data_IF_711354432989
#
_entry.id   IF_711354432989
#
_cell.length_a   1.000
_cell.length_b   1.000
_cell.length_c   1.000
_cell.angle_alpha   90.00
_cell.angle_beta   90.00
_cell.angle_gamma   90.00
#
_symmetry.space_group_name_H-M   'P 1'
#
loop_
_entity.id
_entity.type
_entity.pdbx_description
1 polymer ?
#
# COMPACT_ATOMS: atom_id res chain seq x y z
N UNK A 1 -36.94 -26.27 7.68
CA UNK A 1 -35.80 -25.87 7.17
C UNK A 1 -35.18 -24.80 6.29
N UNK A 2 -36.12 -24.11 5.74
CA UNK A 2 -35.78 -22.37 5.71
C UNK A 2 -34.92 -21.57 6.21
N UNK A 3 -35.52 -21.48 7.45
CA UNK A 3 -35.01 -21.42 8.82
C UNK A 3 -33.60 -21.68 9.11
N UNK A 4 -32.94 -22.73 8.63
CA UNK A 4 -31.56 -23.40 8.87
C UNK A 4 -30.81 -23.20 7.99
N UNK A 5 -31.54 -22.83 6.61
CA UNK A 5 -30.92 -22.51 5.57
C UNK A 5 -30.55 -20.58 5.29
N UNK A 6 -31.31 -19.93 6.37
CA UNK A 6 -30.98 -18.39 6.28
C UNK A 6 -29.64 -18.35 7.50
N UNK A 7 -30.11 -19.16 8.63
CA UNK A 7 -28.49 -18.73 9.50
C UNK A 7 -27.32 -19.61 9.42
N UNK A 8 -27.19 -20.33 8.09
CA UNK A 8 -25.95 -20.64 7.53
C UNK A 8 -25.28 -20.36 6.72
N UNK A 9 -26.08 -19.44 5.86
CA UNK A 9 -25.52 -18.67 5.01
C UNK A 9 -25.27 -17.24 5.24
N UNK A 10 -25.92 -16.77 6.22
CA UNK A 10 -26.03 -15.18 6.72
C UNK A 10 -23.89 -15.04 7.23
N UNK A 11 -23.08 -15.78 8.34
CA UNK A 11 -22.15 -15.35 7.92
C UNK A 11 -21.03 -15.00 6.91
N UNK A 12 -21.48 -15.88 5.27
CA UNK A 12 -20.75 -15.49 4.30
C UNK A 12 -21.25 -14.40 3.25
N UNK A 13 -22.90 -14.82 3.93
CA UNK A 13 -23.34 -13.37 2.48
C UNK A 13 -22.75 -12.05 3.12
N UNK A 14 -22.70 -11.40 4.68
CA UNK A 14 -22.61 -10.52 5.38
C UNK A 14 -21.31 -9.69 4.76
N UNK A 15 -20.10 -10.79 5.13
CA UNK A 15 -18.93 -9.68 4.78
C UNK A 15 -18.50 -10.04 3.34
N UNK A 16 -19.06 -10.99 2.69
CA UNK A 16 -19.09 -10.95 1.30
C UNK A 16 -19.91 -9.44 0.34
N UNK A 17 -21.52 -9.03 1.16
CA UNK A 17 -21.68 -7.81 1.13
C UNK A 17 -21.28 -6.97 1.27
N UNK A 18 -20.54 -6.48 2.59
CA UNK A 18 -19.52 -5.51 3.15
C UNK A 18 -18.52 -5.48 1.83
N UNK A 19 -17.84 -6.48 1.47
CA UNK A 19 -16.42 -5.85 0.65
C UNK A 19 -16.94 -5.43 -0.41
N UNK A 20 -17.92 -6.05 -1.20
CA UNK A 20 -18.96 -5.40 -1.98
C UNK A 20 -19.37 -3.65 -2.20
N UNK A 21 -19.86 -3.55 -1.03
CA UNK A 21 -20.09 -2.11 -0.56
C UNK A 21 -18.53 -1.32 -0.51
N UNK A 22 -18.23 -1.73 0.31
CA UNK A 22 -16.24 -0.92 0.49
C UNK A 22 -15.53 -0.81 -1.20
N UNK A 23 -15.84 -1.77 -1.87
CA UNK A 23 -15.09 -1.74 -3.17
C UNK A 23 -16.25 -1.13 -3.96
N UNK A 24 -17.31 -1.12 -3.80
CA UNK A 24 -18.30 0.38 -4.97
C UNK A 24 -18.29 1.55 -4.17
N UNK A 25 -18.22 1.73 -3.09
CA UNK A 25 -17.86 2.97 -2.26
C UNK A 25 -16.22 3.46 -2.89
N UNK A 26 -15.52 2.71 -2.68
CA UNK A 26 -13.47 3.46 -2.83
C UNK A 26 -13.37 3.24 -4.12
N UNK A 27 -13.98 2.74 -4.67
CA UNK A 27 -13.72 2.65 -6.15
C UNK A 27 -13.65 3.64 -7.14
N UNK A 28 -15.16 4.55 -7.06
CA UNK A 28 -15.75 5.68 -7.08
C UNK A 28 -14.90 7.03 -6.39
N UNK A 29 -14.26 6.74 -5.41
CA UNK A 29 -13.51 8.13 -4.81
C UNK A 29 -11.78 7.53 -5.08
N UNK A 30 -11.25 6.61 -5.08
CA UNK A 30 -9.94 6.19 -5.53
C UNK A 30 -9.60 5.28 -6.36
N UNK A 31 -9.40 6.05 -8.06
CA UNK A 31 -8.96 5.62 -8.87
C UNK A 31 -7.79 4.68 -8.65
N UNK A 32 -7.85 3.69 -9.69
CA UNK A 32 -6.41 2.45 -9.31
C UNK A 32 -6.62 2.00 -10.82
N UNK A 33 -5.48 1.61 -11.24
CA UNK A 33 -4.91 0.96 -13.04
C UNK A 33 -4.08 0.13 -12.24
N UNK A 34 -4.01 -1.06 -12.77
CA UNK A 34 -3.23 -2.12 -12.80
C UNK A 34 -2.92 -2.24 -14.42
N UNK A 35 -1.65 -2.61 -14.69
CA UNK A 35 -1.26 -2.71 -16.23
C UNK A 35 -0.04 -3.31 -15.84
N UNK A 36 -0.21 -4.49 -16.90
CA UNK A 36 1.28 -5.51 -16.96
C UNK A 36 2.28 -5.10 -17.93
N UNK A 37 2.91 -4.17 -17.74
CA UNK A 37 4.14 -3.57 -18.07
C UNK A 37 4.70 -2.48 -17.28
N UNK A 38 5.94 -1.65 -17.72
CA UNK A 38 6.75 -0.77 -17.15
C UNK A 38 5.67 0.60 -17.62
N UNK A 39 5.36 1.29 -17.19
CA UNK A 39 5.29 3.03 -17.10
C UNK A 39 6.76 3.49 -17.34
N UNK A 40 6.42 4.79 -17.99
CA UNK A 40 7.30 4.83 -18.33
C UNK A 40 8.16 5.91 -17.43
N UNK A 41 7.26 6.51 -16.47
CA UNK A 41 7.84 7.29 -15.10
C UNK A 41 8.10 6.37 -14.05
N UNK A 42 7.98 5.30 -14.22
CA UNK A 42 8.29 4.05 -13.50
C UNK A 42 9.96 3.21 -13.30
N UNK A 43 10.40 3.55 -14.88
CA UNK A 43 11.94 2.89 -14.81
C UNK A 43 12.72 3.43 -13.77
N UNK A 44 12.76 4.68 -13.24
CA UNK A 44 13.26 5.23 -12.29
C UNK A 44 13.24 4.57 -10.98
N UNK A 45 12.62 3.51 -10.65
CA UNK A 45 12.29 2.82 -9.61
C UNK A 45 12.79 1.32 -9.77
N UNK A 46 12.71 1.12 -10.82
CA UNK A 46 13.24 -0.29 -11.31
C UNK A 46 14.70 -0.50 -10.68
N UNK A 47 15.35 -1.98 -10.35
CA UNK A 47 16.59 -2.10 -10.68
C UNK A 47 17.27 -2.19 -12.34
N UNK A 48 18.61 -1.77 -12.31
CA UNK A 48 18.92 -1.87 -13.56
C UNK A 48 19.03 -2.98 -14.54
N UNK A 49 19.33 -4.02 -14.00
CA UNK A 49 18.97 -5.38 -14.56
C UNK A 49 17.25 -5.83 -15.30
N UNK A 50 16.68 -5.08 -14.65
CA UNK A 50 14.57 -5.57 -14.88
C UNK A 50 14.52 -4.65 -16.43
N UNK A 51 15.01 -3.39 -16.15
CA UNK A 51 15.24 -2.00 -17.22
C UNK A 51 16.08 -3.04 -18.87
N UNK A 52 17.65 -3.59 -17.94
CA UNK A 52 17.74 -3.89 -19.31
C UNK A 52 17.36 -4.96 -19.66
N UNK A 53 16.65 -6.13 -19.21
CA UNK A 53 16.57 -7.57 -19.94
C UNK A 53 14.97 -7.40 -20.03
N UNK A 54 14.10 -6.55 -20.79
CA UNK A 54 12.66 -6.26 -20.56
C UNK A 54 11.49 -7.88 -20.47
N UNK A 55 12.25 -8.72 -21.76
CA UNK A 55 11.76 -9.97 -22.07
C UNK A 55 11.97 -11.09 -20.79
N UNK A 56 12.71 -10.74 -20.44
CA UNK A 56 13.04 -11.99 -19.34
C UNK A 56 12.34 -11.56 -18.49
N UNK A 57 11.13 -10.77 -17.85
CA UNK A 57 10.80 -10.24 -16.56
C UNK A 57 9.31 -10.38 -17.04
N UNK A 58 8.12 -9.99 -15.95
CA UNK A 58 6.80 -9.56 -16.01
C UNK A 58 6.66 -8.83 -15.21
N UNK A 59 6.57 -7.84 -15.39
CA UNK A 59 6.37 -6.46 -14.43
C UNK A 59 4.94 -6.39 -14.95
N UNK A 60 4.25 -6.15 -13.61
CA UNK A 60 3.28 -5.47 -13.39
C UNK A 60 2.89 -4.26 -12.30
N UNK A 61 2.26 -3.18 -13.07
CA UNK A 61 2.76 -1.60 -12.12
C UNK A 61 0.99 -2.02 -12.10
N UNK A 62 0.95 -1.01 -10.65
CA UNK A 62 -0.65 -0.73 -9.76
C UNK A 62 -0.22 0.75 -9.33
N UNK A 63 -0.53 1.42 -9.92
CA UNK A 63 -0.82 3.26 -9.55
C UNK A 63 -2.62 3.30 -9.09
N UNK A 64 -2.26 3.68 -7.97
CA UNK A 64 -3.92 4.47 -6.85
C UNK A 64 -3.44 6.13 -7.05
N UNK A 65 -4.66 6.73 -6.88
CA UNK A 65 -4.13 8.04 -6.60
C UNK A 65 -5.66 8.40 -6.16
N UNK A 66 -5.21 9.49 -4.67
CA UNK A 66 -6.65 10.33 -4.05
C UNK A 66 -6.42 11.89 -4.03
N UNK A 67 -7.16 12.58 -4.87
CA UNK A 67 -7.07 14.10 -4.45
C UNK A 67 -7.46 14.62 -3.30
N UNK A 68 -7.26 15.70 -2.84
CA UNK A 68 -7.92 16.05 -1.54
C UNK A 68 -7.60 17.59 -1.98
N UNK A 69 -8.73 18.11 -1.61
CA UNK A 69 -9.13 19.84 -1.11
C UNK A 69 -7.78 20.45 -0.03
N UNK A 70 -6.61 21.04 -0.65
CA UNK A 70 -5.45 21.47 0.35
C UNK A 70 -6.33 21.97 1.71
N UNK A 71 -7.72 23.14 1.14
CA UNK A 71 -8.21 23.56 2.31
C UNK A 71 -8.83 23.00 3.49
N UNK A 72 -8.90 21.05 3.30
CA UNK A 72 -9.56 20.13 4.03
C UNK A 72 -8.07 19.72 5.04
N UNK A 73 -7.17 19.77 4.85
CA UNK A 73 -5.36 19.60 5.08
C UNK A 73 -4.79 20.20 6.13
N UNK A 74 -4.16 19.90 7.25
CA UNK A 74 -3.41 20.91 8.03
C UNK A 74 -2.48 21.58 7.19
N UNK A 75 -2.56 22.83 7.13
CA UNK A 75 -1.66 23.90 6.49
C UNK A 75 0.10 23.23 6.54
N UNK A 76 0.32 23.05 5.49
CA UNK A 76 1.63 23.29 5.31
C UNK A 76 2.65 24.90 5.42
N UNK A 77 3.40 24.51 6.11
CA UNK A 77 4.77 25.70 6.03
C UNK A 77 5.66 25.15 5.10
N UNK A 78 6.40 24.50 5.10
CA UNK A 78 7.53 23.92 4.04
C UNK A 78 7.85 23.11 2.93
N UNK A 79 6.79 22.17 3.33
CA UNK A 79 6.80 20.78 2.54
C UNK A 79 5.97 20.40 2.17
N UNK A 80 5.67 19.60 1.31
CA UNK A 80 4.35 18.58 1.11
C UNK A 80 4.91 17.31 1.77
N UNK A 81 6.20 16.81 2.20
CA UNK A 81 6.37 15.94 3.69
C UNK A 81 6.00 16.04 4.49
N UNK A 82 5.26 16.96 4.98
CA UNK A 82 4.32 17.46 6.05
C UNK A 82 3.08 16.64 6.08
N UNK A 83 2.70 16.60 4.68
CA UNK A 83 1.56 15.61 5.22
C UNK A 83 2.13 14.14 4.26
N UNK A 84 3.18 14.07 3.72
CA UNK A 84 3.60 12.27 3.06
C UNK A 84 3.83 11.41 4.42
N UNK A 85 4.55 12.15 5.67
CA UNK A 85 4.91 11.39 6.57
C UNK A 85 3.62 10.81 7.55
N UNK A 86 2.83 11.85 8.17
CA UNK A 86 1.90 11.28 8.80
C UNK A 86 0.80 10.28 8.04
N UNK A 87 0.94 10.82 6.81
CA UNK A 87 -0.01 10.04 5.80
C UNK A 87 0.25 8.37 5.58
N UNK A 88 1.62 8.14 5.26
CA UNK A 88 2.75 6.87 5.19
C UNK A 88 2.21 6.20 6.12
N UNK A 89 2.89 6.93 7.84
CA UNK A 89 2.85 6.07 8.53
C UNK A 89 1.12 5.60 9.45
N UNK A 90 -0.18 6.09 8.70
CA UNK A 90 -1.46 6.30 8.89
C UNK A 90 -1.84 4.74 7.92
N UNK A 91 -1.18 5.39 6.48
CA UNK A 91 -1.14 3.68 5.78
C UNK A 91 -0.51 2.33 6.70
N UNK A 92 0.46 2.10 6.72
CA UNK A 92 1.42 1.17 7.39
C UNK A 92 0.77 1.02 8.79
N UNK A 93 -0.08 1.56 9.14
CA UNK A 93 -0.66 1.27 10.87
C UNK A 93 -2.06 0.51 9.96
N UNK A 94 -2.48 0.98 9.37
CA UNK A 94 -3.64 0.38 8.91
C UNK A 94 -3.73 -0.96 8.04
N UNK A 95 -2.51 -0.95 7.25
CA UNK A 95 -1.67 -2.10 6.49
C UNK A 95 -1.66 -3.35 7.35
N UNK A 96 -0.85 -3.12 8.88
CA UNK A 96 -0.52 -3.89 9.75
C UNK A 96 -1.99 -4.72 10.40
N UNK A 97 -2.91 -4.34 9.92
CA UNK A 97 -4.18 -4.67 10.76
C UNK A 97 -5.34 -5.63 9.54
N UNK A 98 -4.58 -5.66 8.15
CA UNK A 98 -5.10 -6.55 7.41
C UNK A 98 -4.32 -8.03 7.56
N UNK A 99 -5.10 -8.87 6.92
CA UNK A 99 -5.08 -10.32 6.82
C UNK A 99 -2.99 -10.67 6.34
N UNK A 100 -3.04 -9.95 5.17
CA UNK A 100 -2.24 -10.22 4.41
C UNK A 100 -0.93 -9.57 5.41
N UNK A 101 -0.99 -8.55 6.17
CA UNK A 101 0.20 -8.16 7.17
C UNK A 101 0.17 -9.21 8.08
N UNK A 102 -1.23 -9.49 8.68
CA UNK A 102 -0.95 -10.67 9.97
C UNK A 102 -0.38 -12.23 9.67
N UNK A 103 -0.54 -12.32 7.99
CA UNK A 103 0.37 -13.98 7.36
C UNK A 103 1.67 -13.44 7.21
N UNK A 104 2.11 -12.04 6.66
CA UNK A 104 3.76 -12.04 6.66
C UNK A 104 4.71 -12.10 8.52
N UNK A 105 3.47 -11.26 9.25
CA UNK A 105 3.82 -11.38 10.43
C UNK A 105 4.06 -12.54 11.26
N UNK A 106 3.13 -13.25 10.94
CA UNK A 106 3.41 -15.21 11.51
C UNK A 106 4.40 -15.80 10.70
N UNK A 107 4.81 -15.50 9.20
CA UNK A 107 6.14 -15.80 8.49
C UNK A 107 6.97 -15.75 9.00
N UNK A 108 7.47 -14.63 9.77
CA UNK A 108 8.33 -13.52 10.29
C UNK A 108 9.25 -14.60 11.60
N UNK A 109 10.51 -14.92 11.52
CA UNK A 109 11.14 -15.82 12.78
C UNK A 109 11.69 -14.30 13.38
N UNK A 110 12.25 -13.39 12.91
CA UNK A 110 12.71 -12.30 14.17
C UNK A 110 11.73 -11.66 14.67
N UNK A 111 11.77 -11.56 15.81
CA UNK A 111 11.36 -10.40 16.78
C UNK A 111 11.12 -9.24 16.57
N UNK A 112 12.10 -8.47 16.31
CA UNK A 112 12.29 -7.37 15.75
C UNK A 112 11.86 -7.10 14.40
N UNK A 113 12.05 -7.62 13.21
CA UNK A 113 10.80 -7.94 12.12
C UNK A 113 9.47 -7.90 12.45
N UNK A 114 9.17 -8.38 13.73
CA UNK A 114 7.20 -8.45 14.07
C UNK A 114 7.01 -7.49 14.64
N UNK A 115 8.32 -7.06 15.41
CA UNK A 115 8.35 -5.13 16.15
C UNK A 115 7.42 -3.97 15.38
N UNK A 116 8.06 -4.07 14.35
CA UNK A 116 7.78 -3.37 13.21
C UNK A 116 6.32 -3.26 13.05
N UNK A 117 5.75 -4.23 13.18
CA UNK A 117 3.94 -4.27 12.85
C UNK A 117 3.35 -3.18 13.68
N UNK A 118 3.92 -3.21 15.11
CA UNK A 118 3.60 -2.24 16.45
C UNK A 118 2.51 -1.60 16.11
N UNK A 119 1.62 -1.28 16.25
CA UNK A 119 1.41 1.04 16.47
C UNK A 119 2.17 1.79 16.75
N UNK A 120 2.92 1.88 17.75
CA UNK A 120 4.19 2.32 18.52
C UNK A 120 4.68 2.86 17.57
N UNK A 121 5.49 1.56 17.11
CA UNK A 121 6.25 1.53 16.22
C UNK A 121 6.40 2.81 14.22
N UNK A 122 5.46 2.07 13.98
CA UNK A 122 4.65 2.64 13.15
C UNK A 122 4.36 4.47 13.58
N UNK A 123 3.84 4.62 14.05
CA UNK A 123 3.69 5.94 14.53
C UNK A 123 5.01 7.20 14.71
N UNK A 124 6.27 6.20 15.03
CA UNK A 124 7.40 6.90 15.71
C UNK A 124 8.36 6.69 14.20
N UNK A 125 7.99 5.65 13.45
CA UNK A 125 8.57 5.31 11.70
C UNK A 125 8.75 6.48 11.11
N UNK A 126 10.14 7.13 10.87
CA UNK A 126 10.53 8.32 10.21
C UNK A 126 10.68 8.16 8.75
N UNK A 127 9.95 6.99 8.21
CA UNK A 127 10.74 6.57 6.82
C UNK A 127 12.08 6.94 6.36
N UNK A 128 13.23 6.42 7.40
CA UNK A 128 14.30 7.43 6.59
C UNK A 128 14.92 6.35 6.17
N UNK A 129 16.35 6.16 5.32
CA UNK A 129 16.61 5.22 4.54
C UNK A 129 17.05 3.96 5.18
N UNK A 130 16.62 2.69 5.13
CA UNK A 130 16.99 1.46 5.09
C UNK A 130 16.38 1.15 6.53
N UNK A 131 15.09 2.02 7.10
CA UNK A 131 14.19 1.71 7.89
C UNK A 131 13.33 0.51 7.58
N UNK A 132 12.79 -0.50 7.90
CA UNK A 132 11.65 -1.17 7.85
C UNK A 132 10.43 -1.10 8.24
N UNK A 133 9.52 -1.33 7.68
CA UNK A 133 8.09 -1.04 8.43
C UNK A 133 7.37 -2.44 7.83
N UNK A 134 6.33 -3.14 8.53
CA UNK A 134 5.91 -4.25 8.82
C UNK A 134 6.80 -5.43 8.51
N UNK A 135 8.13 -5.47 8.45
CA UNK A 135 8.88 -6.52 8.79
C UNK A 135 9.27 -6.96 7.09
N UNK A 136 9.28 -6.26 5.90
CA UNK A 136 9.40 -6.62 4.48
C UNK A 136 9.73 -5.30 3.79
N UNK A 137 8.93 -4.36 4.06
CA UNK A 137 8.74 -2.71 3.22
C UNK A 137 10.00 -1.58 3.54
N UNK A 138 11.31 -2.30 3.32
CA UNK A 138 12.62 -1.61 3.67
C UNK A 138 12.56 0.22 2.74
N UNK A 139 12.96 0.47 3.48
CA UNK A 139 13.09 2.32 2.66
C UNK A 139 14.28 2.54 1.97
N UNK A 140 14.32 2.14 0.55
CA UNK A 140 15.11 2.52 -0.46
C UNK A 140 15.42 3.72 -0.97
N UNK A 141 14.43 4.56 -0.84
CA UNK A 141 15.02 6.39 -1.55
C UNK A 141 14.39 6.77 -1.16
N UNK A 142 14.50 8.17 -0.92
CA UNK A 142 13.63 9.03 -0.40
C UNK A 142 13.36 10.27 -0.66
N UNK A 143 12.92 11.47 -1.29
CA UNK A 143 12.59 12.62 -1.31
C UNK A 143 11.46 13.45 -1.29
N UNK A 144 11.96 15.03 -1.75
CA UNK A 144 10.48 16.12 -1.82
C UNK A 144 9.61 15.40 -2.42
N UNK A 145 8.72 14.71 -1.34
CA UNK A 145 6.81 14.56 -1.67
C UNK A 145 6.86 13.25 -2.08
N UNK A 146 8.34 11.85 -1.79
CA UNK A 146 8.05 10.86 -2.07
C UNK A 146 8.98 10.05 -1.47
N UNK A 147 8.36 8.75 -1.01
CA UNK A 147 8.47 7.44 -0.37
C UNK A 147 8.98 6.39 -0.85
N UNK A 148 10.30 5.68 -1.17
CA UNK A 148 10.27 4.32 -2.04
C UNK A 148 10.66 3.05 -1.06
N UNK A 149 9.89 2.49 -1.03
CA UNK A 149 10.26 1.29 -0.09
C UNK A 149 10.03 -0.15 -1.17
N UNK A 150 11.51 -0.91 -0.76
CA UNK A 150 11.37 -2.41 -1.27
C UNK A 150 10.90 -3.31 -0.65
N UNK A 151 10.26 -4.27 -1.31
CA UNK A 151 9.82 -5.74 -0.57
C UNK A 151 10.88 -6.16 -0.58
N UNK A 152 11.12 -6.39 0.63
CA UNK A 152 12.50 -7.11 1.17
C UNK A 152 12.15 -8.61 2.29
N UNK A 153 11.78 -9.59 2.03
CA UNK A 153 11.80 -10.37 2.75
C UNK A 153 13.43 -10.59 3.67
N UNK A 154 13.55 -10.34 4.95
CA UNK A 154 14.40 -11.05 6.01
C UNK A 154 14.90 -12.28 5.96
N UNK A 155 15.76 -12.31 6.55
CA UNK A 155 16.65 -13.95 6.72
C UNK A 155 15.96 -14.60 7.42
N UNK A 156 15.50 -15.86 6.99
CA UNK A 156 15.06 -16.91 7.53
C UNK A 156 13.06 -16.70 7.41
N UNK A 157 12.50 -15.56 6.65
CA UNK A 157 11.49 -15.66 6.49
C UNK A 157 10.37 -17.02 5.87
N UNK A 158 9.77 -17.35 5.91
CA UNK A 158 9.11 -18.54 5.25
C UNK A 158 7.85 -17.88 4.26
N UNK A 159 7.34 -17.28 4.03
CA UNK A 159 6.65 -16.68 2.88
C UNK A 159 7.54 -16.69 1.75
N UNK A 160 6.08 -16.27 0.36
CA UNK A 160 6.71 -15.86 -0.49
C UNK A 160 7.65 -14.62 -0.58
N UNK A 161 8.72 -15.21 -1.46
CA UNK A 161 9.77 -13.88 -2.05
C UNK A 161 9.28 -13.56 -3.31
N UNK A 162 8.91 -11.97 -2.95
CA UNK A 162 8.42 -10.94 -3.98
C UNK A 162 9.17 -10.37 -4.37
N UNK A 163 9.66 -9.57 -5.52
CA UNK A 163 10.30 -8.72 -5.53
C UNK A 163 9.99 -8.05 -6.07
N UNK A 164 9.20 -6.56 -5.76
CA UNK A 164 8.71 -4.65 -5.72
C UNK A 164 9.38 -3.72 -5.14
N UNK A 165 8.45 -2.86 -5.59
CA UNK A 165 8.35 -1.80 -4.93
C UNK A 165 7.40 -1.00 -4.72
N UNK A 166 7.13 -0.20 -3.69
CA UNK A 166 5.76 0.06 -2.75
C UNK A 166 6.05 1.77 -2.80
N UNK A 167 5.89 3.02 -3.54
CA UNK A 167 6.23 3.91 -4.07
C UNK A 167 5.01 4.87 -3.14
N UNK A 168 5.30 6.00 -2.09
CA UNK A 168 4.34 7.00 -1.52
C UNK A 168 4.20 8.10 -1.70
N UNK A 169 3.55 8.56 -2.83
CA UNK A 169 3.88 10.43 -3.17
C UNK A 169 2.88 11.14 -2.42
N UNK A 170 3.12 12.48 -2.61
CA UNK A 170 2.32 13.17 -2.72
C UNK A 170 2.67 14.70 -3.53
N UNK A 171 1.90 14.88 -3.91
CA UNK A 171 1.63 16.00 -5.09
C UNK A 171 0.78 17.58 -4.95
N UNK A 172 1.17 18.77 -5.28
CA UNK A 172 0.19 19.95 -4.65
C UNK A 172 -0.09 20.43 -6.31
N UNK A 173 -1.10 20.13 -6.58
CA UNK A 173 -1.62 20.84 -7.40
C UNK A 173 -2.81 22.04 -7.79
N UNK A 174 -2.20 23.23 -7.50
CA UNK A 174 -3.20 24.10 -7.23
C UNK A 174 -4.05 24.11 -6.29
N UNK A 175 -4.89 23.81 -5.58
CA UNK A 175 -6.04 24.12 -4.70
C UNK A 175 -6.32 22.49 -4.14
N UNK A 176 -5.24 21.89 -4.49
CA UNK A 176 -5.59 20.17 -4.44
C UNK A 176 -4.27 19.76 -4.18
N UNK A 177 -4.49 18.77 -3.22
CA UNK A 177 -3.15 17.55 -2.83
C UNK A 177 -3.57 16.38 -3.47
N UNK A 178 -2.58 15.49 -4.34
CA UNK A 178 -2.92 14.62 -4.69
C UNK A 178 -1.92 13.44 -4.07
N UNK A 179 -2.73 12.33 -3.22
CA UNK A 179 -1.75 11.12 -2.92
C UNK A 179 -1.22 10.23 -3.39
N UNK A 180 -0.52 9.83 -4.14
CA UNK A 180 -0.44 8.45 -4.96
C UNK A 180 0.38 7.17 -3.72
N UNK A 181 -0.45 6.35 -4.28
CA UNK A 181 0.33 4.62 -4.03
C UNK A 181 0.13 3.99 -5.40
N UNK A 182 1.53 3.80 -5.60
CA UNK A 182 2.16 2.39 -6.50
C UNK A 182 2.97 1.62 -5.85
N UNK A 183 2.49 0.86 -6.60
CA UNK A 183 3.02 -0.55 -6.34
C UNK A 183 3.55 -1.70 -7.81
N UNK A 184 5.02 -1.82 -7.45
CA UNK A 184 5.52 -2.52 -9.02
C UNK A 184 5.97 -3.90 -8.38
N UNK A 185 5.59 -4.39 -8.95
CA UNK A 185 6.05 -6.15 -8.67
C UNK A 185 6.95 -6.72 -10.14
N UNK A 186 7.92 -7.22 -10.19
CA UNK A 186 8.70 -8.02 -10.93
C UNK A 186 8.93 -9.44 -10.64
N UNK A 187 8.97 -10.44 -11.62
CA UNK A 187 9.25 -11.77 -11.50
C UNK A 187 9.88 -12.13 -12.62
N UNK A 188 10.69 -12.88 -12.95
CA UNK A 188 11.53 -13.91 -13.73
C UNK A 188 10.22 -14.68 -14.49
N UNK A 189 10.15 -14.44 -15.92
CA UNK A 189 9.70 -15.49 -17.21
C UNK A 189 9.60 -17.14 -16.22
N UNK A 190 8.77 -17.56 -15.88
CA UNK A 190 8.83 -18.81 -15.56
C UNK A 190 8.71 -19.08 -13.89
N UNK A 191 8.90 -17.80 -13.48
CA UNK A 191 8.59 -17.80 -11.56
C UNK A 191 6.98 -17.82 -11.09
N UNK A 192 6.72 -18.26 -10.10
CA UNK A 192 5.64 -18.15 -9.41
C UNK A 192 4.72 -16.49 -9.58
N UNK A 193 3.37 -17.14 -10.36
CA UNK A 193 3.02 -15.58 -10.16
C UNK A 193 2.71 -14.35 -8.97
N UNK A 194 2.98 -13.25 -9.19
CA UNK A 194 2.74 -12.36 -8.23
C UNK A 194 1.36 -12.23 -8.12
N UNK A 195 0.52 -11.62 -7.25
CA UNK A 195 -0.67 -11.56 -6.87
C UNK A 195 -1.09 -10.69 -7.51
N UNK A 196 -0.52 -9.66 -7.94
CA UNK A 196 -1.51 -8.58 -9.06
C UNK A 196 -1.87 -8.98 -10.82
N UNK A 197 -1.39 -10.09 -11.15
CA UNK A 197 -1.19 -11.32 -12.23
C UNK A 197 -2.54 -11.69 -12.39
N UNK A 198 -2.93 -12.40 -11.26
CA UNK A 198 -4.67 -12.83 -10.43
C UNK A 198 -5.53 -12.03 -10.86
N UNK A 199 -6.60 -12.20 -11.18
CA UNK A 199 -7.76 -11.43 -10.94
C UNK A 199 -8.27 -11.03 -9.83
N UNK A 200 -8.25 -12.22 -8.62
CA UNK A 200 -8.35 -12.42 -7.14
C UNK A 200 -7.87 -11.51 -6.74
N UNK A 201 -6.36 -11.75 -6.74
CA UNK A 201 -5.82 -11.38 -6.00
C UNK A 201 -5.48 -9.80 -6.16
N UNK A 202 -4.84 -9.18 -7.85
CA UNK A 202 -5.66 -7.62 -8.02
C UNK A 202 -6.78 -6.94 -7.43
N UNK A 203 -7.85 -7.59 -7.62
CA UNK A 203 -9.24 -7.66 -7.06
C UNK A 203 -9.05 -7.21 -5.50
N UNK A 204 -8.66 -7.97 -4.58
CA UNK A 204 -8.49 -7.83 -3.03
C UNK A 204 -7.37 -6.91 -3.09
N UNK A 205 -6.18 -6.81 -3.57
CA UNK A 205 -4.85 -6.00 -3.62
C UNK A 205 -5.69 -4.43 -3.96
N UNK A 206 -6.33 -4.21 -4.61
CA UNK A 206 -7.04 -2.57 -5.03
C UNK A 206 -7.82 -2.69 -4.24
N UNK A 207 -8.70 -2.99 -3.55
CA UNK A 207 -9.42 -2.93 -2.47
C UNK A 207 -8.84 -2.55 -1.48
N UNK A 208 -7.59 -3.10 -0.62
CA UNK A 208 -7.21 -2.90 0.25
C UNK A 208 -5.44 -1.30 -0.10
N UNK A 209 -5.75 -1.63 -1.11
CA UNK A 209 -4.83 0.31 -1.50
C UNK A 209 -5.71 0.86 -1.06
N UNK A 210 -6.89 1.26 -2.24
CA UNK A 210 -8.30 2.10 -2.10
C UNK A 210 -8.52 2.33 -0.04
N UNK A 211 -8.72 1.31 0.26
CA UNK A 211 -8.96 1.84 1.93
C UNK A 211 -7.73 2.11 2.81
N UNK A 212 -6.83 1.66 2.40
CA UNK A 212 -5.33 2.57 2.89
C UNK A 212 -4.94 4.22 2.29
N UNK A 213 -5.12 4.11 1.22
CA UNK A 213 -5.21 5.99 0.94
C UNK A 213 -6.54 6.87 1.55
N UNK A 214 -7.82 6.28 1.53
CA UNK A 214 -8.78 6.68 1.80
C UNK A 214 -8.69 6.70 3.29
N UNK A 215 -8.00 5.85 4.10
CA UNK A 215 -8.08 6.04 5.55
C UNK A 215 -6.85 6.69 5.98
N UNK A 216 -5.99 6.86 5.30
CA UNK A 216 -4.46 7.45 5.64
C UNK A 216 -4.62 9.19 5.19
N UNK A 217 -5.93 9.25 4.32
CA UNK A 217 -6.01 10.80 3.91
C UNK A 217 -7.06 11.44 5.20
N UNK A 218 -7.96 10.63 5.44
CA UNK A 218 -8.49 10.88 6.61
C UNK A 218 -8.41 10.65 8.04
N UNK A 219 -7.14 9.73 8.35
CA UNK A 219 -6.12 10.24 9.49
C UNK A 219 -5.46 11.55 9.44
N UNK A 220 -4.92 11.98 8.80
CA UNK A 220 -4.51 13.33 8.14
C UNK A 220 -5.17 14.36 8.68
N UNK A 221 -6.74 14.58 8.12
CA UNK A 221 -7.79 15.33 8.02
C UNK A 221 -8.67 15.39 9.69
N UNK A 222 -8.63 14.54 10.33
CA UNK A 222 -8.89 14.67 11.72
C UNK A 222 -7.89 14.71 12.51
N UNK A 223 -7.15 14.90 12.41
CA UNK A 223 -5.29 15.52 13.14
C UNK A 223 -5.95 17.23 13.39
N UNK A 224 -6.13 17.41 12.28
CA UNK A 224 -6.89 19.08 12.03
C UNK A 224 -7.65 19.27 13.00
N UNK A 225 -8.65 18.50 13.32
CA UNK A 225 -9.98 18.86 13.75
C UNK A 225 -9.32 18.69 15.59
N UNK A 226 -8.07 18.44 15.99
CA UNK A 226 -8.20 17.98 17.13
C UNK A 226 -7.67 19.46 17.75
N UNK A 227 -6.66 19.75 16.61
CA UNK A 227 -5.70 21.38 16.96
C UNK A 227 -6.54 22.38 16.71
N UNK A 228 -8.23 22.61 16.09
CA UNK A 228 -8.84 23.79 16.32
C UNK A 228 -9.54 23.97 16.90
#
# INVERSE_FOLDING_TARGET
MLQKLLLTTLPLALPAGYLLYLHHTLSRKVPLTTTPHLQPNTAAFLPEEVTAQPDSYVVTHETAHLEIPTSSLPPITRSPDEWLLPHTRSCMTFFARTPQAWGISYLLRNSEARATFSRLYLQRCKFDLGEVACGVYRVVSRGPGFIEMALEAPEGYKGPVVEGRIVSRVEVEGEKAVFWNETVMWRRVGEPRTLLEGAVGRWLHGLMVRWMLDSGTRGLMEGTKKDA
#
